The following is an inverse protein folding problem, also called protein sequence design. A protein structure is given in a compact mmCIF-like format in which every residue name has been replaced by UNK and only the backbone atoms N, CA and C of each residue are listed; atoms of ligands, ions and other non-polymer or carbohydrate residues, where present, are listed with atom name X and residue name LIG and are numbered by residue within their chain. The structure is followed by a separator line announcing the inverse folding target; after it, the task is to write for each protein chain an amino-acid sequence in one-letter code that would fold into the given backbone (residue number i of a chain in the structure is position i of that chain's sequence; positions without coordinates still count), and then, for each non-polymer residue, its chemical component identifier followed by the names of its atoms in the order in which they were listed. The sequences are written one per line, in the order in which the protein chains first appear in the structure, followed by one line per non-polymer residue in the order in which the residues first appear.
data_IF_637482433589
#
_entry.id   IF_637482433589
#
_cell.length_a   1.000
_cell.length_b   1.000
_cell.length_c   1.000
_cell.angle_alpha   90.00
_cell.angle_beta   90.00
_cell.angle_gamma   90.00
#
_symmetry.space_group_name_H-M   'P 1'
#
loop_
_entity.id
_entity.type
_entity.pdbx_description
1 polymer ?
#
# COMPACT_ATOMS: atom_id res chain seq x y z
N UNK A 1 5.58 14.53 30.06
CA UNK A 1 5.20 14.96 28.75
C UNK A 1 6.20 15.17 27.81
N UNK A 2 6.34 13.52 27.70
CA UNK A 2 7.32 13.35 26.44
C UNK A 2 7.39 11.89 25.75
N UNK A 3 6.10 11.50 25.20
CA UNK A 3 5.61 10.67 24.65
C UNK A 3 5.43 10.90 23.11
N UNK A 4 6.47 11.29 22.63
CA UNK A 4 6.54 11.63 21.17
C UNK A 4 6.77 9.92 20.92
N UNK A 5 5.90 9.30 20.90
CA UNK A 5 5.32 8.42 19.63
C UNK A 5 5.80 8.70 18.26
N UNK A 6 6.96 8.95 18.10
CA UNK A 6 7.17 9.50 16.23
C UNK A 6 6.61 8.29 15.89
N UNK A 7 5.55 8.35 15.14
CA UNK A 7 4.60 7.29 14.64
C UNK A 7 5.72 6.40 13.57
N UNK A 8 5.90 5.16 14.06
CA UNK A 8 6.52 4.01 13.59
C UNK A 8 5.67 3.69 12.49
N UNK A 9 5.26 4.57 11.25
CA UNK A 9 4.89 3.89 10.61
C UNK A 9 6.01 3.88 9.25
N UNK A 10 6.30 2.65 9.91
CA UNK A 10 7.48 1.53 8.49
C UNK A 10 6.53 1.72 7.03
N UNK A 11 6.90 2.73 6.60
CA UNK A 11 6.44 2.91 5.13
C UNK A 11 7.01 2.35 4.22
N UNK A 12 6.49 0.83 4.17
CA UNK A 12 6.78 -0.08 3.60
C UNK A 12 6.57 0.55 1.95
N UNK A 13 7.11 0.92 1.23
CA UNK A 13 7.00 1.57 0.52
C UNK A 13 6.74 0.26 -1.28
N UNK A 14 5.35 0.66 -1.74
CA UNK A 14 5.40 -0.18 -2.69
C UNK A 14 4.93 0.60 -4.15
N UNK A 15 6.13 0.01 -4.96
CA UNK A 15 6.09 0.72 -6.44
C UNK A 15 5.02 0.08 -7.09
N UNK A 16 3.57 0.63 -7.79
CA UNK A 16 3.27 -0.03 -8.93
C UNK A 16 3.72 0.35 -10.40
N UNK A 17 3.51 -0.74 -11.24
CA UNK A 17 3.77 -0.68 -12.58
C UNK A 17 3.53 0.83 -13.73
N UNK A 18 2.93 1.69 -12.69
CA UNK A 18 2.66 3.18 -12.95
C UNK A 18 3.58 4.57 -11.95
N UNK A 19 4.90 3.80 -11.77
CA UNK A 19 5.60 4.81 -10.91
C UNK A 19 4.89 5.56 -9.64
N UNK A 20 3.51 5.09 -9.34
CA UNK A 20 2.78 5.79 -7.92
C UNK A 20 3.35 5.18 -6.80
N UNK A 21 3.86 5.75 -5.80
CA UNK A 21 4.27 4.77 -4.61
C UNK A 21 3.10 5.13 -3.83
N UNK A 22 3.03 3.69 -3.17
CA UNK A 22 2.30 3.80 -2.15
C UNK A 22 2.52 3.03 -1.00
N UNK A 23 1.52 3.32 0.22
CA UNK A 23 1.45 2.87 1.69
C UNK A 23 1.20 1.38 1.33
N UNK A 24 2.18 0.45 2.42
CA UNK A 24 1.33 -1.12 1.79
C UNK A 24 -0.28 -1.06 2.08
N UNK A 25 -0.56 -0.30 3.28
CA UNK A 25 -2.14 -0.67 3.82
C UNK A 25 -3.09 0.04 2.32
N UNK A 26 -2.66 1.17 2.00
CA UNK A 26 -3.01 1.96 0.29
C UNK A 26 -3.00 1.06 -0.65
N UNK A 27 -1.82 -0.10 -1.13
CA UNK A 27 -1.89 -0.65 -1.79
C UNK A 27 -2.70 -2.18 -1.79
N UNK A 28 -2.66 -2.23 -0.53
CA UNK A 28 -3.47 -3.70 -0.09
C UNK A 28 -5.10 -3.20 0.10
N UNK A 29 -5.74 -2.42 0.91
CA UNK A 29 -7.00 -1.82 0.53
C UNK A 29 -7.28 -1.08 -1.29
N UNK A 30 -6.26 -0.90 -1.96
CA UNK A 30 -6.48 -0.52 -3.66
C UNK A 30 -6.66 -2.45 -3.99
N UNK A 31 -6.17 -3.14 -3.82
CA UNK A 31 -5.76 -4.57 -4.18
C UNK A 31 -7.08 -5.75 -3.50
N UNK A 32 -7.80 -4.67 -2.81
CA UNK A 32 -9.01 -5.53 -1.57
C UNK A 32 -8.61 -6.48 -1.34
N UNK A 33 -7.03 -6.21 -0.33
CA UNK A 33 -6.82 -8.03 0.21
C UNK A 33 -6.31 -7.38 1.82
N UNK A 34 -6.45 -7.71 2.48
CA UNK A 34 -5.63 -7.81 3.85
C UNK A 34 -4.56 -7.50 3.73
N UNK A 35 -3.95 -6.43 4.89
CA UNK A 35 -3.05 -6.66 5.27
C UNK A 35 -2.23 -7.85 5.80
N UNK A 36 -2.93 -8.73 5.99
CA UNK A 36 -2.14 -9.98 6.39
C UNK A 36 -1.66 -11.21 5.26
N UNK A 37 -3.25 -10.75 4.04
CA UNK A 37 -2.69 -11.64 3.42
C UNK A 37 -1.77 -11.37 2.30
N UNK A 38 -1.97 -10.01 2.41
CA UNK A 38 -0.46 -8.95 1.81
C UNK A 38 -0.43 -9.36 0.05
N UNK A 39 0.10 -8.30 -0.83
CA UNK A 39 0.37 -7.81 -2.05
C UNK A 39 0.49 -9.16 -2.85
N UNK A 40 0.81 -10.12 -2.31
CA UNK A 40 0.99 -11.21 -2.98
C UNK A 40 -0.29 -12.10 -3.39
N UNK A 41 -1.22 -11.82 -2.31
CA UNK A 41 -2.58 -12.30 -3.01
C UNK A 41 -3.54 -11.51 -3.51
N UNK A 42 -2.82 -10.08 -4.09
CA UNK A 42 -3.44 -9.41 -5.03
C UNK A 42 -4.04 -9.92 -6.13
N UNK A 43 -4.95 -9.25 -7.21
CA UNK A 43 -5.25 -9.84 -8.60
C UNK A 43 -4.20 -8.57 -8.75
N UNK A 44 -3.85 -9.23 -10.11
CA UNK A 44 -2.50 -8.84 -10.82
C UNK A 44 -3.34 -7.72 -11.91
N UNK A 45 -4.68 -7.70 -12.11
CA UNK A 45 -5.70 -6.51 -12.47
C UNK A 45 -6.03 -5.25 -11.83
N UNK A 46 -5.50 -5.48 -10.40
CA UNK A 46 -5.88 -4.22 -9.16
C UNK A 46 -4.95 -3.35 -10.29
N UNK A 47 -5.64 -2.17 -10.19
CA UNK A 47 -5.83 -0.63 -11.09
C UNK A 47 -4.92 0.33 -9.48
N UNK A 48 -4.10 0.89 -10.20
CA UNK A 48 -3.58 1.40 -9.05
C UNK A 48 -4.39 2.84 -8.23
N UNK A 49 -5.04 3.33 -7.11
CA UNK A 49 -5.98 4.42 -6.88
C UNK A 49 -6.06 5.60 -7.33
N UNK A 50 -4.95 6.09 -7.49
CA UNK A 50 -3.82 7.22 -8.50
C UNK A 50 -4.46 7.66 -9.63
N UNK A 51 -4.16 6.62 -10.49
CA UNK A 51 -4.20 6.73 -12.14
C UNK A 51 -5.07 5.49 -12.43
N UNK A 52 -5.34 4.42 -12.14
CA UNK A 52 -6.48 4.00 -12.22
C UNK A 52 -5.80 2.79 -13.67
N UNK A 53 -4.18 3.08 -13.74
CA UNK A 53 -3.59 2.06 -14.36
C UNK A 53 -3.39 0.77 -13.55
N UNK A 54 -3.59 -0.56 -14.32
CA UNK A 54 -3.05 -1.74 -13.81
C UNK A 54 -1.38 -2.18 -14.05
#
# INVERSE_FOLDING_TARGET
LLGHILQETVFDAVSLTCSHILCYMCACSAASVTIVDGLKAANPKAKCPLCRKA
#
